data_IF_316435668072
#
_entry.id   IF_316435668072
#
_cell.length_a   1.000
_cell.length_b   1.000
_cell.length_c   1.000
_cell.angle_alpha   90.00
_cell.angle_beta   90.00
_cell.angle_gamma   90.00
#
_symmetry.space_group_name_H-M   'P 1'
#
loop_
_entity.id
_entity.type
_entity.pdbx_description
1 polymer ?
#
# COMPACT_ATOMS: atom_id res chain seq x y z
N UNK A 1 -31.12 3.18 -29.48
CA UNK A 1 -32.16 3.57 -28.80
C UNK A 1 -33.04 4.75 -29.73
N UNK A 2 -34.46 4.58 -30.16
CA UNK A 2 -34.44 5.69 -30.83
C UNK A 2 -34.93 6.94 -30.45
N UNK A 3 -35.01 8.13 -31.07
CA UNK A 3 -35.20 9.85 -30.39
C UNK A 3 -36.22 9.88 -29.44
N UNK A 4 -37.31 8.86 -29.82
CA UNK A 4 -38.82 8.67 -28.73
C UNK A 4 -38.55 8.43 -27.34
N UNK A 5 -37.73 7.68 -27.69
CA UNK A 5 -36.92 7.25 -26.10
C UNK A 5 -36.19 8.24 -25.09
N UNK A 6 -35.40 8.93 -26.19
CA UNK A 6 -34.62 9.88 -24.92
C UNK A 6 -35.33 10.94 -24.75
N UNK A 7 -36.15 11.24 -25.63
CA UNK A 7 -37.17 12.35 -25.25
C UNK A 7 -37.86 11.70 -24.02
N UNK A 8 -38.44 10.49 -24.37
CA UNK A 8 -39.09 10.21 -22.94
C UNK A 8 -38.35 10.39 -21.76
N UNK A 9 -37.19 10.03 -22.02
CA UNK A 9 -36.20 10.04 -20.34
C UNK A 9 -35.99 10.84 -20.10
N UNK A 10 -35.68 12.48 -21.10
CA UNK A 10 -35.56 13.47 -20.62
C UNK A 10 -36.89 14.37 -20.26
N UNK A 11 -38.09 13.64 -20.50
CA UNK A 11 -39.59 14.61 -20.15
C UNK A 11 -39.67 13.54 -18.40
N UNK A 12 -39.46 12.32 -18.36
CA UNK A 12 -40.05 11.60 -17.25
C UNK A 12 -38.43 12.12 -16.16
N UNK A 13 -37.78 12.79 -16.34
CA UNK A 13 -36.38 13.69 -15.13
C UNK A 13 -37.20 14.45 -14.31
N UNK A 14 -37.46 14.04 -13.17
CA UNK A 14 -37.46 14.97 -12.10
C UNK A 14 -37.03 16.02 -12.23
N UNK A 15 -35.61 16.49 -12.20
CA UNK A 15 -35.13 17.51 -12.20
C UNK A 15 -35.70 18.89 -13.01
N UNK A 16 -36.81 18.11 -14.48
CA UNK A 16 -36.82 18.91 -15.25
C UNK A 16 -38.62 19.08 -15.43
N UNK A 17 -39.40 18.58 -14.61
CA UNK A 17 -40.93 18.54 -14.29
C UNK A 17 -41.09 19.43 -12.65
N UNK A 18 -42.10 19.77 -13.09
CA UNK A 18 -43.29 20.99 -11.80
C UNK A 18 -43.57 19.70 -10.97
N UNK A 19 -43.91 20.44 -9.74
CA UNK A 19 -44.54 19.72 -8.23
C UNK A 19 -45.79 18.65 -9.30
N UNK A 20 -46.49 18.48 -10.62
CA UNK A 20 -47.65 17.84 -10.85
C UNK A 20 -47.03 16.83 -12.03
N UNK A 21 -44.96 16.50 -11.87
CA UNK A 21 -44.93 15.50 -12.64
C UNK A 21 -45.08 16.06 -14.20
N UNK A 22 -45.23 17.16 -14.68
CA UNK A 22 -45.11 17.75 -16.18
C UNK A 22 -43.52 18.95 -16.05
N UNK A 23 -43.33 18.25 -17.73
CA UNK A 23 -41.97 18.30 -18.02
C UNK A 23 -41.82 19.85 -18.34
N UNK A 24 -41.28 20.64 -17.90
CA UNK A 24 -40.71 22.45 -17.84
C UNK A 24 -39.38 22.27 -18.76
N UNK A 25 -39.89 22.95 -20.29
CA UNK A 25 -38.54 23.34 -20.93
C UNK A 25 -37.16 24.00 -20.53
N UNK A 26 -38.47 25.17 -19.64
CA UNK A 26 -36.83 26.04 -18.99
C UNK A 26 -36.14 25.41 -17.80
N UNK A 27 -36.56 24.49 -17.34
CA UNK A 27 -36.30 23.83 -16.46
C UNK A 27 -34.53 23.39 -17.24
N UNK A 28 -35.02 22.80 -18.33
CA UNK A 28 -34.17 22.03 -19.10
C UNK A 28 -32.61 22.92 -19.94
N UNK A 29 -33.88 23.98 -20.35
CA UNK A 29 -32.97 24.87 -21.02
C UNK A 29 -31.73 25.48 -19.72
N UNK A 30 -32.50 25.84 -18.49
CA UNK A 30 -31.70 26.25 -17.45
C UNK A 30 -30.58 25.20 -17.00
N UNK A 31 -31.11 23.95 -17.29
CA UNK A 31 -29.69 22.93 -17.11
C UNK A 31 -28.81 23.04 -18.14
N UNK A 32 -28.83 22.95 -19.27
CA UNK A 32 -28.36 23.00 -20.35
C UNK A 32 -26.72 23.93 -20.17
N UNK A 33 -27.56 25.28 -19.51
CA UNK A 33 -26.85 26.90 -20.15
C UNK A 33 -26.24 26.77 -18.54
N UNK A 34 -26.31 26.26 -17.39
CA UNK A 34 -25.33 26.08 -15.79
C UNK A 34 -24.65 24.79 -16.03
N UNK A 35 -24.95 24.10 -17.06
CA UNK A 35 -24.21 22.64 -17.48
C UNK A 35 -23.20 23.01 -18.30
N UNK A 36 -22.83 24.19 -19.21
CA UNK A 36 -22.45 24.51 -20.26
C UNK A 36 -22.49 23.80 -21.12
N UNK A 37 -23.60 22.61 -21.93
CA UNK A 37 -23.78 21.69 -23.01
C UNK A 37 -25.01 22.08 -23.39
N UNK A 38 -24.76 21.78 -24.75
CA UNK A 38 -25.75 22.13 -26.05
C UNK A 38 -26.77 20.91 -25.66
N UNK A 39 -27.98 21.21 -26.56
CA UNK A 39 -28.84 20.01 -26.41
C UNK A 39 -28.60 19.12 -26.73
N UNK A 40 -27.62 18.70 -28.26
CA UNK A 40 -27.38 17.56 -29.20
C UNK A 40 -26.20 16.89 -28.43
N UNK A 41 -25.71 17.54 -27.71
CA UNK A 41 -24.50 17.06 -26.81
C UNK A 41 -24.82 16.34 -26.23
N UNK A 42 -25.94 17.05 -24.64
CA UNK A 42 -26.37 16.57 -23.71
C UNK A 42 -27.32 15.01 -24.09
N UNK A 43 -28.26 14.94 -25.38
CA UNK A 43 -29.04 13.88 -25.91
C UNK A 43 -28.23 12.80 -26.45
N UNK A 44 -26.97 12.74 -26.88
CA UNK A 44 -25.50 12.07 -27.07
C UNK A 44 -24.99 11.37 -25.87
N UNK A 45 -24.92 12.10 -25.47
CA UNK A 45 -24.51 11.45 -23.78
C UNK A 45 -25.65 10.73 -23.05
N UNK A 46 -26.55 11.06 -23.08
CA UNK A 46 -27.84 10.23 -22.74
C UNK A 46 -28.19 9.02 -23.43
N UNK A 47 -27.84 9.04 -24.77
CA UNK A 47 -27.93 7.94 -25.64
C UNK A 47 -27.08 6.81 -25.02
N UNK A 48 -25.93 7.43 -25.42
CA UNK A 48 -24.83 6.71 -24.94
C UNK A 48 -24.57 5.93 -23.26
N UNK A 49 -25.40 6.78 -22.58
CA UNK A 49 -25.65 6.09 -21.09
C UNK A 49 -26.55 4.65 -21.29
N UNK A 50 -27.67 5.04 -22.25
CA UNK A 50 -29.15 4.33 -22.26
C UNK A 50 -28.33 2.89 -22.98
N UNK A 51 -27.43 3.08 -23.82
CA UNK A 51 -26.74 1.98 -24.96
C UNK A 51 -25.99 1.44 -24.07
N UNK A 52 -25.34 1.64 -22.90
CA UNK A 52 -24.19 1.31 -21.84
C UNK A 52 -25.10 0.25 -20.78
N UNK A 53 -26.21 1.34 -20.63
CA UNK A 53 -27.21 0.10 -19.34
C UNK A 53 -27.93 -0.86 -20.10
N UNK A 54 -28.43 -0.51 -21.36
CA UNK A 54 -28.72 -2.30 -22.27
C UNK A 54 -27.75 -2.91 -22.49
N UNK A 55 -26.60 -2.64 -22.56
CA UNK A 55 -25.86 -3.73 -22.86
C UNK A 55 -25.57 -4.73 -22.01
N UNK A 56 -25.22 -3.68 -20.85
CA UNK A 56 -25.22 -3.94 -19.37
C UNK A 56 -26.48 -5.21 -18.93
N UNK A 57 -27.62 -4.30 -18.69
CA UNK A 57 -28.44 -5.28 -18.55
C UNK A 57 -28.72 -6.71 -19.85
N UNK A 58 -28.36 -7.01 -21.18
CA UNK A 58 -28.17 -7.77 -21.78
C UNK A 58 -27.11 -8.54 -21.19
N UNK A 59 -26.07 -8.50 -21.17
CA UNK A 59 -24.78 -8.93 -20.33
C UNK A 59 -25.02 -9.85 -19.29
N UNK A 60 -26.21 -9.20 -18.17
CA UNK A 60 -26.14 -9.30 -16.86
C UNK A 60 -26.98 -10.13 -16.61
N UNK A 61 -28.39 -9.68 -17.94
CA UNK A 61 -29.75 -10.25 -17.53
C UNK A 61 -30.16 -12.01 -17.16
N UNK A 62 -30.87 -12.06 -16.52
CA UNK A 62 -31.40 -13.02 -16.07
C UNK A 62 -30.35 -14.25 -15.20
N UNK A 63 -29.53 -13.33 -14.72
CA UNK A 63 -28.04 -13.89 -13.81
C UNK A 63 -28.56 -13.91 -12.08
N UNK A 64 -29.37 -15.08 -12.19
CA UNK A 64 -30.12 -15.52 -10.74
C UNK A 64 -28.93 -16.83 -10.22
N UNK A 65 -28.56 -16.27 -9.12
CA UNK A 65 -27.88 -17.61 -8.22
C UNK A 65 -28.96 -18.45 -8.32
N UNK A 66 -29.10 -20.01 -8.84
CA UNK A 66 -29.28 -20.97 -7.75
C UNK A 66 -29.76 -21.06 -6.46
N UNK A 67 -30.74 -20.95 -5.88
CA UNK A 67 -31.43 -20.93 -4.21
C UNK A 67 -30.15 -22.10 -3.32
N UNK A 68 -30.70 -23.16 -4.25
CA UNK A 68 -30.02 -23.99 -3.21
C UNK A 68 -28.28 -23.93 -3.03
N UNK A 69 -27.45 -23.67 -4.06
CA UNK A 69 -26.35 -22.47 -3.94
C UNK A 69 -26.18 -21.57 -3.05
N UNK A 70 -26.92 -20.52 -3.38
CA UNK A 70 -26.85 -19.20 -2.14
C UNK A 70 -27.50 -20.17 -0.60
N UNK A 71 -28.38 -21.24 -0.62
CA UNK A 71 -28.25 -21.56 0.88
C UNK A 71 -27.24 -22.60 1.24
N UNK A 72 -26.54 -23.51 0.44
CA UNK A 72 -25.89 -23.54 0.80
C UNK A 72 -24.62 -22.98 1.16
N UNK A 73 -24.11 -21.48 0.72
CA UNK A 73 -23.33 -20.86 0.56
C UNK A 73 -23.53 -20.47 2.23
N UNK A 74 -25.08 -20.00 2.06
CA UNK A 74 -25.36 -19.13 3.75
C UNK A 74 -25.15 -20.14 4.40
N UNK A 75 -25.42 -21.27 4.67
CA UNK A 75 -25.06 -22.27 5.89
C UNK A 75 -23.90 -22.34 5.73
N UNK A 76 -22.38 -22.65 5.04
CA UNK A 76 -21.26 -22.63 4.77
C UNK A 76 -21.00 -21.43 5.53
N UNK A 77 -21.34 -20.32 5.81
CA UNK A 77 -20.37 -18.95 6.27
C UNK A 77 -20.91 -18.97 7.79
N UNK A 78 -22.42 -19.48 8.09
CA UNK A 78 -23.20 -19.31 9.43
C UNK A 78 -22.82 -19.93 9.90
N UNK A 79 -22.00 -21.50 9.83
CA UNK A 79 -22.02 -22.46 10.56
C UNK A 79 -21.19 -22.33 12.02
N UNK A 80 -21.46 -22.57 13.03
CA UNK A 80 -20.53 -22.66 14.35
C UNK A 80 -19.30 -23.67 14.21
N UNK A 81 -18.36 -23.27 14.44
CA UNK A 81 -17.01 -23.34 14.48
C UNK A 81 -16.79 -23.41 16.29
N UNK A 82 -16.48 -25.08 17.08
CA UNK A 82 -16.15 -25.42 18.15
C UNK A 82 -14.61 -25.53 17.71
N UNK A 83 -13.43 -24.83 18.45
CA UNK A 83 -12.33 -24.53 17.77
C UNK A 83 -11.32 -24.76 19.71
N UNK A 84 -10.75 -25.93 19.65
CA UNK A 84 -9.31 -25.68 20.57
C UNK A 84 -7.93 -25.28 19.90
N UNK A 85 -7.73 -24.08 20.99
CA UNK A 85 -6.59 -23.55 20.76
C UNK A 85 -5.95 -22.94 21.73
N UNK A 86 -4.20 -22.91 21.27
CA UNK A 86 -3.40 -22.46 22.37
C UNK A 86 -2.21 -21.19 21.37
N UNK A 87 -2.17 -20.27 22.28
CA UNK A 87 -0.62 -19.54 21.89
C UNK A 87 0.21 -20.13 21.90
N UNK A 88 1.39 -20.03 20.89
CA UNK A 88 2.39 -20.67 20.46
C UNK A 88 4.07 -19.59 20.96
N UNK A 89 3.16 -18.62 21.34
CA UNK A 89 4.76 -17.69 22.09
C UNK A 89 5.34 -18.36 22.99
N UNK A 90 4.38 -19.43 23.91
CA UNK A 90 5.46 -19.68 25.27
C UNK A 90 5.91 -21.49 24.65
N UNK A 91 6.20 -21.95 23.49
CA UNK A 91 6.93 -22.57 22.81
C UNK A 91 8.15 -22.26 21.85
N UNK A 92 8.04 -20.86 21.75
CA UNK A 92 9.89 -20.35 21.24
C UNK A 92 10.79 -20.12 22.15
N UNK A 93 12.16 -20.54 21.53
CA UNK A 93 13.31 -19.63 22.14
C UNK A 93 12.94 -18.45 22.84
N UNK A 94 13.27 -17.99 24.41
CA UNK A 94 13.13 -16.52 24.84
C UNK A 94 14.70 -16.19 24.10
N UNK A 95 14.53 -14.97 23.90
CA UNK A 95 15.77 -14.24 23.25
C UNK A 95 16.63 -13.91 23.86
N UNK A 96 16.80 -14.32 25.72
CA UNK A 96 17.95 -14.49 26.28
C UNK A 96 18.50 -15.16 26.49
N UNK A 97 17.84 -16.38 25.80
CA UNK A 97 18.40 -17.74 25.46
C UNK A 97 19.69 -17.97 24.46
N UNK A 98 19.50 -17.04 23.25
CA UNK A 98 20.75 -17.08 22.39
C UNK A 98 21.89 -16.32 23.28
N UNK A 99 22.76 -17.20 22.79
CA UNK A 99 24.64 -17.29 23.20
C UNK A 99 25.10 -16.75 22.00
N UNK A 100 26.57 -15.59 22.73
CA UNK A 100 27.27 -15.13 21.46
C UNK A 100 27.95 -16.24 20.54
N UNK A 101 28.04 -17.49 21.02
CA UNK A 101 27.93 -18.61 19.77
C UNK A 101 27.25 -18.83 18.27
N UNK A 102 25.81 -18.88 19.53
CA UNK A 102 24.54 -18.97 18.44
C UNK A 102 24.82 -17.89 17.59
N UNK A 103 25.13 -16.27 18.08
CA UNK A 103 25.38 -15.15 16.95
C UNK A 103 26.29 -15.07 15.94
N UNK A 104 27.32 -15.89 16.47
CA UNK A 104 28.05 -16.26 15.27
C UNK A 104 28.31 -17.29 14.81
N UNK A 105 27.39 -17.83 14.84
CA UNK A 105 27.16 -19.15 14.03
C UNK A 105 25.67 -18.20 13.09
N UNK A 106 25.03 -18.01 13.46
CA UNK A 106 23.90 -16.99 12.26
C UNK A 106 24.46 -16.60 11.87
N UNK A 107 25.67 -15.27 11.93
CA UNK A 107 26.47 -14.53 11.08
C UNK A 107 27.33 -15.28 10.19
N UNK A 108 27.90 -16.23 10.54
CA UNK A 108 28.55 -17.42 9.48
C UNK A 108 27.37 -18.01 8.22
N UNK A 109 26.35 -18.23 8.86
CA UNK A 109 25.41 -19.13 8.20
C UNK A 109 24.68 -17.96 7.24
N UNK A 110 24.88 -16.89 7.16
CA UNK A 110 24.20 -15.78 6.50
C UNK A 110 24.92 -14.23 6.06
N UNK A 111 26.01 -15.02 5.79
CA UNK A 111 27.14 -13.84 5.81
C UNK A 111 27.44 -12.86 4.88
N UNK A 112 26.98 -12.94 3.54
CA UNK A 112 26.73 -12.59 2.10
C UNK A 112 24.99 -11.49 2.83
N UNK A 113 24.10 -11.97 3.71
CA UNK A 113 23.01 -11.17 3.88
C UNK A 113 23.52 -10.26 5.15
N UNK A 114 24.44 -10.23 6.05
CA UNK A 114 24.34 -9.97 6.90
C UNK A 114 25.40 -8.65 6.97
N UNK A 115 26.63 -9.10 5.86
CA UNK A 115 27.38 -8.05 5.51
C UNK A 115 26.80 -6.77 5.11
N UNK A 116 27.20 -5.46 5.56
CA UNK A 116 27.09 -4.19 5.06
C UNK A 116 27.73 -3.69 4.76
N UNK A 117 27.79 -2.87 2.94
CA UNK A 117 28.84 -2.29 2.13
C UNK A 117 29.18 -0.75 3.25
N UNK A 118 30.55 -0.48 3.41
CA UNK A 118 30.55 0.96 3.98
C UNK A 118 31.37 1.27 2.58
N UNK A 119 31.38 2.82 3.28
CA UNK A 119 32.45 3.63 2.12
C UNK A 119 32.83 4.96 2.71
N UNK A 120 34.10 4.86 2.05
CA UNK A 120 35.38 5.91 3.02
C UNK A 120 34.99 7.13 1.83
N UNK A 121 35.07 8.28 2.03
CA UNK A 121 34.56 9.50 1.00
C UNK A 121 34.85 10.59 1.55
N UNK A 122 35.62 11.50 0.61
CA UNK A 122 35.52 13.10 0.64
C UNK A 122 34.95 13.85 0.25
N UNK A 123 34.36 14.80 0.46
CA UNK A 123 33.36 15.88 -0.43
C UNK A 123 33.10 17.49 0.05
N UNK A 124 33.07 18.06 -0.66
CA UNK A 124 32.86 19.59 -0.70
C UNK A 124 31.39 19.99 -0.94
N UNK A 125 30.69 20.96 0.07
CA UNK A 125 29.37 21.76 -0.66
C UNK A 125 29.43 22.98 -1.28
N UNK A 126 29.40 22.94 -2.71
CA UNK A 126 29.50 23.89 -3.79
C UNK A 126 28.33 24.45 -3.70
N UNK A 127 28.71 26.57 -3.58
CA UNK A 127 26.95 27.02 -3.38
C UNK A 127 27.82 28.07 -4.33
N UNK A 128 27.41 29.26 -4.36
CA UNK A 128 27.78 30.53 -4.76
C UNK A 128 28.58 31.81 -4.23
N UNK A 129 28.14 31.20 -2.99
CA UNK A 129 28.64 31.41 -1.82
C UNK A 129 30.56 31.64 -1.43
N UNK A 130 30.58 30.28 -1.77
CA UNK A 130 31.91 29.72 -1.52
C UNK A 130 32.92 29.23 -2.68
N UNK A 131 31.88 29.05 -3.49
CA UNK A 131 32.75 28.70 -5.30
C UNK A 131 33.01 29.95 -5.46
N UNK A 132 32.00 31.44 -5.95
CA UNK A 132 32.43 32.51 -6.28
C UNK A 132 32.64 33.84 -5.43
N UNK A 133 31.70 33.99 -4.30
CA UNK A 133 31.87 34.86 -3.15
C UNK A 133 30.42 35.83 -3.27
N UNK A 134 29.46 35.41 -4.01
CA UNK A 134 28.69 35.97 -4.29
C UNK A 134 27.15 34.74 -3.54
N UNK A 135 26.14 35.88 -3.33
CA UNK A 135 24.75 35.16 -2.37
C UNK A 135 23.92 34.25 -3.46
N UNK A 136 23.81 34.91 -4.52
CA UNK A 136 22.40 34.21 -5.39
C UNK A 136 23.34 33.12 -6.73
N UNK A 137 22.81 32.70 -7.47
CA UNK A 137 23.42 31.87 -8.10
C UNK A 137 23.08 32.70 -9.15
N UNK A 138 24.08 32.71 -10.13
CA UNK A 138 24.30 33.77 -11.59
C UNK A 138 24.84 32.64 -12.73
N UNK A 139 25.21 33.32 -13.44
CA UNK A 139 25.73 32.25 -14.65
C UNK A 139 27.44 32.22 -14.61
N UNK A 140 27.44 32.95 -13.76
CA UNK A 140 29.48 32.81 -13.69
C UNK A 140 29.90 31.78 -12.37
N UNK A 141 28.73 31.49 -11.60
CA UNK A 141 28.49 30.01 -10.66
C UNK A 141 28.41 28.61 -11.48
N UNK A 142 27.57 28.66 -12.66
CA UNK A 142 27.40 27.59 -13.36
C UNK A 142 28.52 27.61 -14.04
N UNK A 143 28.85 28.27 -15.31
CA UNK A 143 30.53 28.26 -16.25
C UNK A 143 31.40 27.87 -14.79
N UNK A 144 31.41 28.00 -13.62
CA UNK A 144 32.75 27.13 -12.93
C UNK A 144 32.20 25.48 -13.17
N UNK A 145 31.13 25.40 -12.19
CA UNK A 145 30.41 24.16 -11.95
C UNK A 145 30.65 23.14 -13.28
N UNK A 146 30.73 23.80 -14.39
CA UNK A 146 30.73 23.05 -16.03
C UNK A 146 32.23 23.12 -16.31
N UNK A 147 32.90 24.15 -15.56
CA UNK A 147 34.40 23.88 -15.59
C UNK A 147 35.07 22.17 -14.83
N UNK A 148 33.67 21.98 -13.63
CA UNK A 148 34.53 21.13 -12.78
C UNK A 148 33.87 19.97 -13.37
N UNK A 149 32.95 19.77 -13.76
CA UNK A 149 32.15 18.57 -14.68
C UNK A 149 33.38 18.36 -15.90
N UNK A 150 33.60 19.66 -16.40
CA UNK A 150 34.73 19.07 -17.86
C UNK A 150 36.16 18.13 -17.25
N UNK A 151 36.43 18.83 -15.94
CA UNK A 151 37.79 18.42 -15.45
C UNK A 151 37.82 16.78 -14.84
N UNK A 152 36.67 16.80 -14.59
CA UNK A 152 36.08 15.32 -13.88
C UNK A 152 36.14 14.40 -15.22
N UNK A 153 35.79 14.70 -16.35
CA UNK A 153 35.13 14.21 -17.34
C UNK A 153 36.38 14.03 -18.36
N UNK A 154 37.17 14.78 -18.36
CA UNK A 154 39.02 14.55 -18.84
C UNK A 154 39.62 13.90 -18.13
N UNK A 155 39.52 13.20 -16.40
CA UNK A 155 39.87 12.61 -15.72
C UNK A 155 40.99 13.27 -14.17
N UNK A 156 40.88 14.24 -14.41
CA UNK A 156 41.26 14.86 -13.15
C UNK A 156 41.22 14.81 -11.90
N UNK A 157 41.83 14.84 -10.83
CA UNK A 157 41.94 13.81 -9.85
C UNK A 157 40.93 14.90 -8.46
N UNK A 158 40.67 14.61 -7.60
CA UNK A 158 39.77 15.19 -6.64
C UNK A 158 40.36 16.27 -6.49
N UNK A 159 41.95 16.01 -5.37
CA UNK A 159 42.78 16.81 -5.06
C UNK A 159 43.58 18.15 -6.50
N UNK A 160 43.55 17.63 -7.29
CA UNK A 160 43.49 18.70 -8.54
C UNK A 160 42.58 19.85 -8.43
N UNK A 161 41.32 19.53 -8.38
CA UNK A 161 40.41 20.10 -8.53
C UNK A 161 39.71 21.10 -7.16
N UNK A 162 40.21 20.12 -6.02
CA UNK A 162 40.41 21.41 -5.21
C UNK A 162 41.28 22.11 -4.84
N UNK A 163 42.61 22.11 -5.37
CA UNK A 163 43.52 23.07 -5.56
C UNK A 163 43.12 24.90 -6.51
N UNK A 164 42.29 24.24 -7.38
CA UNK A 164 41.13 25.13 -7.89
C UNK A 164 40.68 26.21 -7.26
N UNK A 165 39.21 25.23 -6.44
CA UNK A 165 38.28 25.54 -5.87
C UNK A 165 38.15 26.08 -4.34
N UNK A 166 39.23 26.18 -3.64
CA UNK A 166 39.69 26.32 -2.18
C UNK A 166 38.55 26.26 -1.01
N UNK A 167 37.78 24.69 -1.40
CA UNK A 167 36.43 24.88 -0.36
C UNK A 167 37.26 24.29 0.96
N UNK A 168 36.16 24.13 1.55
CA UNK A 168 36.20 23.20 2.99
C UNK A 168 35.88 21.43 2.84
N UNK A 169 36.74 20.93 2.76
CA UNK A 169 36.70 19.30 2.25
C UNK A 169 35.88 18.33 3.45
N UNK A 170 35.18 17.66 3.61
CA UNK A 170 34.67 17.09 4.82
C UNK A 170 35.14 15.59 4.19
N UNK A 171 35.49 15.19 5.26
CA UNK A 171 36.08 13.59 5.29
C UNK A 171 35.17 12.74 5.81
N UNK A 172 34.49 11.30 5.43
CA UNK A 172 33.64 9.95 6.32
C UNK A 172 34.53 9.19 5.91
N UNK A 173 34.65 8.53 7.20
CA UNK A 173 34.80 7.14 7.38
C UNK A 173 34.10 6.24 7.74
N UNK A 174 33.99 4.97 7.35
CA UNK A 174 33.00 4.04 7.76
C UNK A 174 31.34 4.61 7.61
N UNK A 175 30.91 5.13 6.55
CA UNK A 175 29.34 5.49 6.50
C UNK A 175 28.40 4.24 5.42
N UNK A 176 27.83 4.12 6.26
CA UNK A 176 26.60 3.27 5.73
C UNK A 176 25.31 3.73 6.10
N UNK A 177 23.85 4.38 5.12
CA UNK A 177 23.18 4.79 5.92
C UNK A 177 22.58 4.19 7.05
N UNK A 178 22.20 4.58 8.38
CA UNK A 178 21.20 3.99 8.71
C UNK A 178 19.86 4.66 9.26
N UNK A 179 19.40 5.67 8.17
CA UNK A 179 17.96 5.88 8.06
C UNK A 179 17.21 6.48 6.67
N UNK A 180 16.19 6.52 6.62
CA UNK A 180 15.48 7.04 5.48
C UNK A 180 15.67 8.51 5.20
N UNK A 181 16.61 9.22 6.05
CA UNK A 181 17.07 10.54 6.23
C UNK A 181 17.61 10.74 4.49
N UNK A 182 17.17 11.59 3.95
CA UNK A 182 18.17 12.38 2.69
C UNK A 182 19.15 13.02 3.08
N UNK A 183 20.36 12.51 3.59
CA UNK A 183 21.15 13.40 3.75
C UNK A 183 22.22 13.31 2.90
N UNK A 184 23.54 14.42 2.62
CA UNK A 184 24.33 14.48 1.69
C UNK A 184 25.27 13.19 1.37
N UNK A 185 25.55 13.01 2.31
CA UNK A 185 26.44 11.62 2.72
C UNK A 185 25.34 10.21 2.13
N UNK A 186 24.28 10.04 2.41
CA UNK A 186 23.17 9.36 1.91
C UNK A 186 23.18 9.54 0.36
N UNK A 187 22.92 10.74 -0.30
CA UNK A 187 23.09 11.00 -1.66
C UNK A 187 24.26 10.27 -2.12
N UNK A 188 25.29 10.66 -1.89
CA UNK A 188 26.33 10.17 -2.35
C UNK A 188 27.14 8.49 -2.13
N UNK A 189 25.87 7.96 -0.85
CA UNK A 189 25.86 6.52 -0.88
C UNK A 189 25.64 5.78 -1.93
N UNK A 190 23.94 6.06 -2.17
CA UNK A 190 23.45 6.22 -3.43
C UNK A 190 24.17 5.60 -4.88
N UNK A 191 24.94 7.35 -4.99
CA UNK A 191 25.76 7.51 -6.33
C UNK A 191 27.22 6.91 -5.95
N UNK A 192 27.24 5.75 -5.42
CA UNK A 192 28.62 5.37 -4.96
C UNK A 192 29.26 4.36 -6.30
N UNK A 193 28.71 3.95 -7.31
CA UNK A 193 29.18 3.58 -8.37
C UNK A 193 30.18 4.62 -9.55
N UNK A 194 30.25 5.74 -9.33
CA UNK A 194 31.36 6.63 -9.67
C UNK A 194 32.16 7.07 -8.50
N UNK A 195 33.30 6.93 -8.63
CA UNK A 195 34.31 7.02 -7.37
C UNK A 195 34.65 8.85 -7.78
N UNK A 196 34.57 9.29 -8.68
CA UNK A 196 34.51 10.67 -8.60
C UNK A 196 33.37 11.11 -9.19
N UNK A 197 32.23 12.51 -8.89
CA UNK A 197 31.30 12.88 -9.36
C UNK A 197 30.98 14.01 -8.80
N UNK A 198 29.90 14.86 -9.35
CA UNK A 198 29.29 16.19 -8.98
C UNK A 198 28.25 16.01 -9.07
N UNK A 199 26.75 15.96 -8.01
CA UNK A 199 25.37 15.80 -7.91
C UNK A 199 24.91 17.15 -7.27
N UNK A 200 24.16 17.59 -8.06
CA UNK A 200 22.83 18.46 -7.32
C UNK A 200 22.24 17.80 -5.94
N UNK A 201 22.22 19.07 -5.49
CA UNK A 201 21.55 18.69 -4.04
C UNK A 201 20.97 19.70 -3.40
N UNK A 202 19.68 19.92 -4.36
CA UNK A 202 18.40 21.14 -3.60
C UNK A 202 19.62 22.24 -4.12
N UNK A 203 19.66 23.52 -3.46
CA UNK A 203 20.19 24.77 -3.36
C UNK A 203 21.72 24.67 -3.53
N UNK A 204 22.40 23.15 -3.60
CA UNK A 204 23.89 23.03 -3.35
C UNK A 204 24.45 22.37 -4.52
N UNK A 205 25.48 22.00 -5.02
CA UNK A 205 26.42 20.97 -5.64
C UNK A 205 27.09 20.26 -4.38
N UNK A 206 27.22 18.60 -5.26
CA UNK A 206 28.16 18.18 -4.12
C UNK A 206 29.73 17.38 -4.89
N UNK A 207 30.56 17.60 -4.90
CA UNK A 207 31.48 17.29 -5.65
C UNK A 207 32.11 16.51 -4.25
N UNK A 208 32.15 14.80 -4.80
CA UNK A 208 32.21 13.87 -4.12
C UNK A 208 33.71 12.93 -4.34
N UNK A 209 34.58 12.49 -3.81
CA UNK A 209 35.71 11.22 -4.20
C UNK A 209 35.15 9.94 -3.23
N UNK A 210 34.99 9.10 -3.71
CA UNK A 210 35.05 7.30 -2.87
C UNK A 210 36.32 7.09 -3.06
N UNK A 211 36.89 6.60 -1.52
CA UNK A 211 38.58 6.44 -1.37
C UNK A 211 38.50 5.06 -1.54
N UNK A 212 37.68 4.79 -0.83
CA UNK A 212 37.56 3.22 -0.62
C UNK A 212 36.19 2.62 -0.63
N UNK A 213 35.59 1.29 -0.70
CA UNK A 213 34.26 0.71 -1.07
C UNK A 213 35.06 -0.60 -0.06
N UNK A 214 34.08 -1.20 1.15
CA UNK A 214 34.17 -2.33 1.80
C UNK A 214 33.06 -2.96 2.68
N UNK A 215 33.23 -4.05 2.52
CA UNK A 215 31.98 -4.74 3.62
C UNK A 215 32.35 -5.89 4.51
N UNK A 216 31.84 -4.94 5.83
CA UNK A 216 31.50 -5.36 6.93
C UNK A 216 31.23 -6.69 7.70
N UNK A 217 31.26 -7.91 8.33
CA UNK A 217 30.15 -8.56 9.02
C UNK A 217 29.89 -7.82 10.29
N UNK A 218 28.68 -8.04 10.64
CA UNK A 218 28.14 -7.31 11.61
C UNK A 218 29.13 -7.58 13.26
N UNK A 219 29.41 -6.25 14.26
CA UNK A 219 30.33 -6.19 15.07
C UNK A 219 29.38 -6.79 16.35
N UNK A 220 29.90 -8.21 16.84
CA UNK A 220 29.05 -8.58 18.52
C UNK A 220 29.26 -7.46 19.75
N UNK A 221 30.70 -6.62 19.79
CA UNK A 221 30.91 -5.66 20.27
C UNK A 221 29.95 -4.77 20.84
N UNK A 222 29.22 -4.16 19.75
CA UNK A 222 28.42 -3.14 19.54
C UNK A 222 26.78 -3.61 20.22
N UNK A 223 26.44 -3.23 21.20
CA UNK A 223 25.19 -3.92 21.92
C UNK A 223 23.70 -3.56 21.13
N UNK A 224 23.99 -2.53 20.11
CA UNK A 224 22.79 -2.43 18.73
C UNK A 224 22.74 -3.60 18.08
N UNK A 225 23.98 -3.75 17.54
CA UNK A 225 24.10 -4.69 16.78
C UNK A 225 23.90 -6.34 17.03
N UNK A 226 24.24 -6.38 18.51
CA UNK A 226 23.81 -7.57 19.22
C UNK A 226 22.30 -7.89 19.27
N UNK A 227 21.33 -6.74 20.17
CA UNK A 227 20.40 -6.66 19.91
C UNK A 227 19.40 -7.16 18.48
N UNK A 228 19.87 -6.15 17.39
CA UNK A 228 19.34 -6.63 16.42
C UNK A 228 19.56 -8.28 15.75
N UNK A 229 21.05 -8.71 15.73
CA UNK A 229 20.90 -9.83 15.79
C UNK A 229 20.25 -10.86 16.22
N UNK A 230 19.80 -10.48 17.62
CA UNK A 230 19.11 -11.53 18.40
C UNK A 230 18.00 -11.52 17.85
N UNK A 231 17.57 -10.31 17.48
CA UNK A 231 16.06 -10.64 16.79
C UNK A 231 15.87 -10.78 15.31
N UNK A 232 16.95 -10.57 15.11
CA UNK A 232 16.75 -11.70 13.88
C UNK A 232 16.59 -13.44 13.99
N UNK A 233 17.32 -13.81 14.95
CA UNK A 233 17.90 -15.36 14.56
C UNK A 233 16.66 -15.48 15.70
N UNK A 234 15.83 -15.10 16.25
CA UNK A 234 14.75 -15.33 16.91
C UNK A 234 13.78 -15.29 15.94
N UNK A 235 13.12 -14.59 15.08
CA UNK A 235 12.31 -14.55 14.58
C UNK A 235 12.63 -15.62 13.35
N UNK A 236 14.38 -15.65 12.52
CA UNK A 236 14.16 -17.10 11.73
C UNK A 236 13.81 -18.37 12.69
N UNK A 237 14.29 -18.75 13.93
CA UNK A 237 13.94 -19.77 14.71
C UNK A 237 11.94 -19.68 14.80
N UNK A 238 11.61 -18.85 14.91
CA UNK A 238 10.03 -18.72 15.23
C UNK A 238 9.57 -19.02 13.76
N UNK A 239 10.26 -18.69 13.14
CA UNK A 239 9.63 -18.99 11.41
C UNK A 239 9.60 -20.67 10.95
N UNK A 240 10.97 -21.08 11.13
CA UNK A 240 11.72 -22.31 11.11
C UNK A 240 10.51 -23.24 12.46
N UNK A 241 10.19 -23.07 12.71
CA UNK A 241 9.43 -23.90 14.03
C UNK A 241 8.11 -23.78 13.75
N UNK A 242 7.01 -22.82 13.43
CA UNK A 242 5.82 -22.72 12.54
C UNK A 242 6.10 -23.41 11.90
N UNK A 243 6.77 -23.46 10.33
CA UNK A 243 7.00 -24.32 9.18
C UNK A 243 7.30 -25.61 9.68
N UNK A 244 7.97 -26.53 10.43
CA UNK A 244 7.87 -27.71 10.48
C UNK A 244 6.89 -28.39 11.10
N UNK A 245 6.08 -27.51 12.45
CA UNK A 245 4.13 -27.47 12.59
C UNK A 245 3.66 -27.75 11.37
N UNK A 246 3.79 -27.05 10.76
CA UNK A 246 2.88 -27.13 9.34
C UNK A 246 3.21 -27.74 8.23
N UNK A 247 4.51 -28.51 8.58
CA UNK A 247 4.72 -29.62 7.61
C UNK A 247 4.25 -30.79 8.12
N UNK A 248 4.06 -31.12 9.16
CA UNK A 248 3.97 -31.83 10.35
C UNK A 248 2.55 -32.53 10.09
N UNK A 249 1.39 -30.99 9.80
CA UNK A 249 0.34 -31.00 9.92
C UNK A 249 -0.04 -31.49 8.19
N UNK A 250 0.73 -30.91 7.19
CA UNK A 250 0.47 -31.14 5.66
C UNK A 250 0.72 -32.67 5.95
N UNK A 251 1.73 -33.59 6.21
CA UNK A 251 2.11 -34.36 5.84
C UNK A 251 1.30 -35.55 7.12
N UNK A 252 0.43 -35.05 7.83
CA UNK A 252 -0.26 -36.07 8.55
C UNK A 252 0.18 -36.65 9.73
N UNK A 253 1.54 -36.25 9.75
CA UNK A 253 2.21 -36.74 11.20
C UNK A 253 1.70 -35.86 12.64
N UNK A 254 1.43 -35.21 12.08
CA UNK A 254 0.56 -34.06 13.51
C UNK A 254 -0.92 -34.44 13.74
N UNK A 255 -1.15 -34.78 15.16
CA UNK A 255 -2.32 -35.27 15.75
C UNK A 255 -3.03 -35.06 17.17
N UNK A 256 -4.18 -35.45 17.09
CA UNK A 256 -4.07 -34.94 18.68
C UNK A 256 -3.85 -34.93 19.94
N UNK A 257 -2.58 -36.16 20.14
CA UNK A 257 -1.62 -36.03 20.96
C UNK A 257 -0.71 -35.24 21.27
N UNK A 258 -0.20 -34.62 19.73
CA UNK A 258 1.28 -33.65 19.43
C UNK A 258 0.52 -32.38 20.03
N UNK A 259 -1.23 -32.21 19.48
CA UNK A 259 -1.74 -30.92 20.24
C UNK A 259 -2.26 -30.68 21.45
N UNK A 260 -2.23 -31.58 22.06
CA UNK A 260 -2.09 -31.63 23.58
C UNK A 260 -0.79 -31.34 24.44
N UNK A 261 0.58 -32.51 24.14
CA UNK A 261 1.31 -32.13 24.42
C UNK A 261 1.77 -30.51 24.24
N UNK A 262 1.72 -30.33 22.92
CA UNK A 262 2.49 -29.01 23.09
C UNK A 262 1.60 -27.48 23.58
N UNK A 263 0.23 -28.15 23.57
CA UNK A 263 -1.06 -26.62 24.42
C UNK A 263 -0.55 -27.02 26.03
N UNK A 264 -0.06 -28.24 26.33
CA UNK A 264 -0.24 -28.50 27.79
C UNK A 264 -1.57 -28.03 28.86
N UNK A 265 -1.07 -26.65 29.59
CA UNK A 265 -2.46 -26.71 30.64
C UNK A 265 -3.03 -25.74 29.73
N UNK A 266 -2.10 -25.18 28.80
CA UNK A 266 -2.47 -23.89 27.89
C UNK A 266 -4.22 -23.54 27.05
N UNK A 267 -4.54 -24.69 26.80
CA UNK A 267 -5.01 -24.83 25.88
C UNK A 267 -6.91 -24.26 26.14
N UNK A 268 -7.13 -23.82 25.13
CA UNK A 268 -8.42 -22.71 25.06
C UNK A 268 -9.74 -23.03 24.09
N UNK A 269 -10.48 -22.91 24.71
CA UNK A 269 -11.58 -23.32 23.60
C UNK A 269 -12.74 -21.93 23.53
N UNK A 270 -13.23 -21.82 22.04
CA UNK A 270 -13.93 -20.81 21.53
C UNK A 270 -14.84 -21.36 20.74
N UNK A 271 -16.09 -20.22 20.76
CA UNK A 271 -16.70 -20.87 19.41
C UNK A 271 -16.91 -19.36 18.37
N UNK A 272 -16.93 -19.70 16.83
CA UNK A 272 -16.89 -18.88 16.32
C UNK A 272 -18.72 -19.05 15.25
N UNK A 273 -19.07 -18.26 15.40
CA UNK A 273 -20.26 -17.88 14.76
C UNK A 273 -20.86 -17.73 13.84
N UNK A 274 -20.25 -16.92 13.01
CA UNK A 274 -19.84 -16.67 11.39
C UNK A 274 -18.60 -16.57 10.97
N UNK A 275 -18.39 -16.86 9.80
CA UNK A 275 -17.19 -16.49 8.94
C UNK A 275 -17.03 -14.92 9.61
N UNK A 276 -17.69 -13.65 9.66
CA UNK A 276 -17.30 -12.57 9.86
C UNK A 276 -16.86 -12.57 11.17
N UNK A 277 -17.09 -13.26 12.24
CA UNK A 277 -16.72 -13.29 13.08
C UNK A 277 -15.54 -13.13 14.17
N UNK A 278 -14.56 -11.83 14.00
CA UNK A 278 -13.28 -11.71 13.91
C UNK A 278 -12.96 -11.46 15.41
N UNK A 279 -13.63 -11.61 16.95
CA UNK A 279 -13.81 -11.14 18.35
C UNK A 279 -12.13 -11.56 18.48
N UNK A 280 -11.76 -13.03 18.14
CA UNK A 280 -10.73 -13.89 18.66
C UNK A 280 -9.63 -14.07 17.97
N UNK A 281 -9.81 -14.00 16.67
CA UNK A 281 -8.90 -14.29 15.53
C UNK A 281 -9.04 -13.23 14.37
N UNK A 282 -7.95 -12.59 13.51
CA UNK A 282 -8.43 -11.80 12.38
C UNK A 282 -9.04 -12.14 11.40
N UNK A 283 -9.74 -12.01 10.68
CA UNK A 283 -10.86 -12.07 10.04
C UNK A 283 -10.29 -13.20 8.45
N UNK A 284 -8.88 -13.56 8.31
CA UNK A 284 -8.48 -13.89 7.26
C UNK A 284 -8.03 -15.47 7.71
N UNK A 285 -8.20 -15.11 8.97
CA UNK A 285 -7.56 -16.51 9.70
C UNK A 285 -9.04 -17.14 10.04
N UNK A 286 -9.87 -16.46 10.07
CA UNK A 286 -11.48 -17.04 10.52
C UNK A 286 -11.89 -17.69 8.88
N UNK A 287 -11.87 -16.60 8.07
CA UNK A 287 -12.35 -17.29 7.04
C UNK A 287 -11.72 -18.24 6.31
N UNK A 288 -10.46 -18.78 6.40
CA UNK A 288 -9.41 -19.96 6.17
C UNK A 288 -9.88 -20.85 7.21
N UNK A 289 -10.04 -20.70 8.83
CA UNK A 289 -10.56 -21.72 9.25
C UNK A 289 -12.07 -22.58 8.92
N UNK A 290 -12.97 -21.77 8.41
CA UNK A 290 -14.57 -22.09 7.66
C UNK A 290 -14.13 -22.70 6.63
N UNK A 291 -12.79 -22.97 6.09
CA UNK A 291 -12.76 -23.84 4.97
C UNK A 291 -12.22 -25.25 5.05
N UNK A 292 -11.56 -25.46 6.01
CA UNK A 292 -10.78 -26.49 6.35
C UNK A 292 -12.22 -27.61 7.77
N UNK A 293 -11.83 -28.95 7.43
CA UNK A 293 -12.61 -29.49 7.91
C UNK A 293 -12.55 -30.00 9.00
N UNK A 294 -13.61 -30.55 10.29
CA UNK A 294 -13.61 -30.84 11.60
C UNK A 294 -12.56 -31.54 11.58
N UNK A 295 -11.60 -31.67 12.79
CA UNK A 295 -10.41 -32.45 13.33
C UNK A 295 -9.51 -31.83 12.15
N UNK A 296 -8.92 -30.77 11.66
CA UNK A 296 -8.20 -30.10 11.33
C UNK A 296 -7.22 -29.15 12.37
N UNK A 297 -5.96 -29.14 11.92
CA UNK A 297 -4.95 -28.11 12.73
C UNK A 297 -4.65 -26.97 11.64
N UNK A 298 -4.16 -26.07 11.89
CA UNK A 298 -3.49 -24.99 11.16
C UNK A 298 -2.94 -23.98 12.23
N UNK A 299 -2.30 -22.97 11.86
CA UNK A 299 -1.66 -21.71 12.76
C UNK A 299 -2.65 -20.77 12.05
N UNK A 300 -2.84 -19.80 13.08
CA UNK A 300 -3.73 -18.69 12.36
C UNK A 300 -3.09 -17.43 13.64
N UNK A 301 -3.16 -16.13 13.00
CA UNK A 301 -3.14 -15.15 14.03
C UNK A 301 -4.35 -14.48 14.26
N UNK A 302 -4.27 -13.76 15.81
CA UNK A 302 -5.04 -12.78 16.34
C UNK A 302 -5.11 -11.44 15.39
N UNK A 303 -5.46 -10.37 15.84
CA UNK A 303 -5.47 -8.16 15.28
C UNK A 303 -4.01 -8.04 15.73
N UNK A 304 -3.10 -8.73 16.60
CA UNK A 304 -2.23 -8.21 17.30
C UNK A 304 -1.00 -9.23 16.27
N UNK A 305 -1.09 -10.45 15.53
CA UNK A 305 -0.24 -10.56 15.05
C UNK A 305 0.35 -12.01 15.99
N UNK A 306 -0.61 -11.99 17.15
CA UNK A 306 0.07 -13.28 18.05
C UNK A 306 -0.46 -14.86 17.06
N UNK A 307 0.38 -15.55 16.92
CA UNK A 307 0.11 -16.96 16.61
C UNK A 307 0.05 -17.83 17.11
N UNK A 308 -1.68 -18.39 16.86
CA UNK A 308 -2.13 -19.83 17.66
C UNK A 308 -2.16 -20.76 16.59
N UNK A 309 -1.97 -21.84 17.29
CA UNK A 309 -1.93 -23.72 16.77
C UNK A 309 -3.48 -23.87 17.43
N UNK A 310 -4.62 -24.18 16.09
CA UNK A 310 -5.86 -24.20 16.01
C UNK A 310 -6.13 -25.70 16.22
N UNK A 311 -6.88 -26.30 16.57
CA UNK A 311 -7.77 -27.62 15.86
C UNK A 311 -8.87 -27.28 15.89
N UNK A 312 -10.10 -27.96 15.07
CA UNK A 312 -11.44 -27.60 14.63
C UNK A 312 -11.77 -29.09 15.67
N UNK A 313 -12.58 -28.50 16.38
CA UNK A 313 -13.15 -29.60 17.03
C UNK A 313 -14.53 -30.32 16.80
N UNK A 314 -15.38 -29.61 16.14
CA UNK A 314 -16.85 -29.27 16.24
C UNK A 314 -17.62 -28.63 15.22
N UNK A 315 -18.06 -28.62 13.99
CA UNK A 315 -19.03 -27.85 13.34
C UNK A 315 -20.10 -28.40 13.17
N UNK A 316 -21.05 -26.88 13.64
CA UNK A 316 -22.91 -27.14 14.24
C UNK A 316 -23.16 -26.07 13.09
N UNK A 317 -23.93 -26.86 11.92
CA UNK A 317 -24.70 -25.84 11.34
C UNK A 317 -26.40 -24.74 12.00
N UNK A 318 -26.16 -23.68 11.94
CA UNK A 318 -27.09 -23.20 12.21
C UNK A 318 -28.35 -22.92 11.21
N UNK A 319 -29.64 -22.96 12.25
CA UNK A 319 -31.02 -22.94 11.28
C UNK A 319 -31.00 -21.71 11.27
N UNK A 320 -31.54 -21.46 10.14
CA UNK A 320 -32.16 -20.08 9.41
C UNK A 320 -33.73 -20.11 8.82
N UNK A 321 -34.02 -18.79 8.94
CA UNK A 321 -35.08 -18.94 8.78
C UNK A 321 -35.20 -17.88 7.03
N UNK A 322 -35.31 -18.45 5.54
CA UNK A 322 -35.75 -17.92 4.65
C UNK A 322 -36.19 -16.42 4.51
N UNK A 323 -36.71 -15.92 5.72
CA UNK A 323 -37.43 -14.21 5.47
C UNK A 323 -36.77 -13.58 6.82
N UNK A 324 -35.68 -14.15 7.40
CA UNK A 324 -35.11 -13.13 7.94
C UNK A 324 -34.22 -12.58 6.88
N UNK A 325 -33.81 -10.85 7.83
CA UNK A 325 -33.34 -9.71 7.00
C UNK A 325 -32.05 -10.00 6.74
N UNK A 326 -31.28 -10.90 7.16
CA UNK A 326 -29.82 -11.31 6.73
C UNK A 326 -29.59 -12.27 5.73
N UNK A 327 -30.69 -12.77 5.58
CA UNK A 327 -30.95 -13.90 4.83
C UNK A 327 -31.13 -13.25 3.17
N UNK A 328 -32.14 -12.72 3.12
CA UNK A 328 -32.69 -11.87 2.43
C UNK A 328 -31.54 -10.77 1.67
N UNK A 329 -31.44 -10.09 2.47
CA UNK A 329 -29.69 -9.16 2.06
C UNK A 329 -28.70 -10.51 1.44
N UNK A 330 -27.92 -11.59 2.00
CA UNK A 330 -27.10 -12.18 1.51
C UNK A 330 -27.53 -12.62 -0.10
N UNK A 331 -28.70 -12.89 0.00
CA UNK A 331 -29.18 -13.22 -1.63
C UNK A 331 -29.20 -12.10 -2.42
N UNK A 332 -29.07 -11.06 -1.74
CA UNK A 332 -29.26 -9.69 -3.46
C UNK A 332 -27.92 -9.21 -3.20
N UNK A 333 -26.90 -9.57 -2.27
CA UNK A 333 -25.32 -9.30 -2.66
C UNK A 333 -24.94 -10.77 -3.52
N UNK A 334 -25.17 -11.72 -3.10
CA UNK A 334 -24.86 -13.03 -4.13
C UNK A 334 -24.95 -12.34 -5.87
N UNK A 335 -26.30 -12.31 -5.87
CA UNK A 335 -26.98 -11.74 -7.40
C UNK A 335 -25.98 -11.20 -7.85
N UNK A 336 -25.64 -9.72 -6.91
CA UNK A 336 -25.14 -8.61 -7.17
C UNK A 336 -23.76 -8.72 -8.08
N UNK A 337 -22.95 -9.82 -6.85
CA UNK A 337 -21.66 -10.42 -6.94
C UNK A 337 -21.52 -11.13 -8.34
N UNK A 338 -21.92 -12.25 -8.39
CA UNK A 338 -22.51 -13.09 -9.73
C UNK A 338 -22.69 -11.58 -10.59
N UNK A 339 -23.73 -11.30 -11.08
CA UNK A 339 -23.38 -10.36 -11.99
C UNK A 339 -22.54 -9.24 -12.32
N UNK A 340 -21.70 -8.20 -11.31
CA UNK A 340 -20.40 -8.03 -11.25
C UNK A 340 -19.25 -8.96 -11.29
N UNK A 341 -19.28 -10.12 -11.20
CA UNK A 341 -18.40 -11.15 -11.95
C UNK A 341 -18.24 -11.70 -13.48
N UNK A 342 -19.70 -11.70 -13.84
CA UNK A 342 -19.95 -11.71 -15.55
C UNK A 342 -19.72 -10.45 -16.03
N UNK A 343 -19.63 -9.28 -15.67
CA UNK A 343 -19.36 -8.38 -16.14
C UNK A 343 -18.38 -7.95 -16.35
N UNK A 344 -17.05 -8.38 -15.28
CA UNK A 344 -15.87 -8.60 -15.15
C UNK A 344 -15.01 -9.36 -16.44
N UNK A 345 -16.06 -10.63 -16.71
CA UNK A 345 -15.36 -11.55 -17.42
C UNK A 345 -15.83 -11.19 -19.05
N UNK A 346 -17.06 -10.31 -19.28
CA UNK A 346 -16.82 -10.07 -20.48
C UNK A 346 -16.01 -8.32 -20.59
N UNK A 347 -15.39 -7.92 -20.13
CA UNK A 347 -14.84 -7.10 -20.28
C UNK A 347 -13.58 -7.20 -20.45
N UNK A 348 -12.93 -8.20 -19.40
CA UNK A 348 -11.52 -9.00 -19.61
C UNK A 348 -11.83 -9.58 -21.30
N UNK A 349 -12.74 -10.64 -21.93
CA UNK A 349 -13.07 -10.91 -23.26
C UNK A 349 -12.73 -9.66 -24.22
N UNK A 350 -13.68 -8.45 -23.44
CA UNK A 350 -13.10 -7.21 -24.93
C UNK A 350 -12.00 -6.50 -25.02
N UNK A 351 -10.79 -6.78 -23.78
CA UNK A 351 -10.01 -6.22 -23.69
C UNK A 351 -9.09 -7.01 -24.07
N UNK A 352 -8.91 -8.59 -24.26
CA UNK A 352 -8.58 -9.25 -25.42
C UNK A 352 -8.83 -9.22 -27.20
N UNK A 353 -10.15 -8.74 -27.14
CA UNK A 353 -10.06 -8.59 -28.57
C UNK A 353 -10.16 -7.25 -29.46
N UNK A 354 -9.95 -6.16 -28.34
CA UNK A 354 -9.83 -4.50 -28.96
C UNK A 354 -8.43 -4.53 -27.78
N UNK A 355 -7.27 -3.64 -28.82
CA UNK A 355 -6.17 -2.50 -28.40
C UNK A 355 -6.99 -1.51 -27.78
N UNK A 356 -6.87 -1.35 -26.34
CA UNK A 356 -7.15 0.28 -25.89
C UNK A 356 -6.11 0.68 -26.02
N UNK A 357 -5.96 2.00 -26.64
CA UNK A 357 -5.08 3.13 -27.13
C UNK A 357 -5.39 4.40 -25.59
N UNK A 358 -4.43 4.33 -24.59
CA UNK A 358 -4.70 5.69 -23.69
C UNK A 358 -3.71 6.70 -24.68
N UNK A 359 -4.62 7.82 -24.23
CA UNK A 359 -3.79 8.97 -24.80
C UNK A 359 -3.20 9.24 -23.46
N UNK A 360 -1.87 9.21 -23.05
CA UNK A 360 -0.69 9.35 -22.02
C UNK A 360 -1.27 10.79 -21.85
N UNK A 361 -0.60 11.75 -22.28
CA UNK A 361 -0.77 13.18 -22.89
C UNK A 361 -2.31 13.68 -22.60
N UNK A 362 -3.33 13.38 -22.80
CA UNK A 362 -4.61 13.46 -21.75
C UNK A 362 -4.65 13.42 -20.91
N UNK A 363 -4.56 12.50 -20.34
CA UNK A 363 -4.28 11.85 -19.09
C UNK A 363 -3.67 12.84 -17.82
N UNK A 364 -2.37 12.81 -18.23
CA UNK A 364 -1.95 14.10 -17.79
C UNK A 364 -1.94 15.19 -17.42
N UNK A 365 -2.57 15.75 -18.90
CA UNK A 365 -3.03 17.47 -18.42
C UNK A 365 -4.78 17.09 -17.41
N UNK A 366 -5.30 16.01 -17.59
CA UNK A 366 -6.61 15.95 -16.76
C UNK A 366 -5.90 15.86 -14.92
N UNK A 367 -5.03 14.80 -14.78
CA UNK A 367 -4.28 15.24 -13.62
C UNK A 367 -3.88 16.17 -12.82
N UNK A 368 -3.03 16.90 -14.08
CA UNK A 368 -2.33 18.28 -13.96
C UNK A 368 -3.37 19.33 -13.31
N UNK A 369 -4.73 19.18 -13.90
CA UNK A 369 -5.95 20.31 -13.99
C UNK A 369 -6.16 19.83 -12.18
N UNK A 370 -6.07 19.02 -11.82
CA UNK A 370 -7.11 18.35 -10.96
C UNK A 370 -6.35 18.89 -9.65
N UNK A 371 -4.83 18.33 -10.15
CA UNK A 371 -3.73 19.01 -9.20
C UNK A 371 -3.77 20.27 -8.38
N UNK A 372 -3.77 21.35 -9.97
CA UNK A 372 -4.33 22.91 -9.74
C UNK A 372 -5.15 22.99 -9.14
N UNK A 373 -6.09 22.40 -8.92
CA UNK A 373 -7.73 22.90 -8.60
C UNK A 373 -7.62 22.46 -7.42
N UNK A 374 -6.87 21.53 -6.39
CA UNK A 374 -7.10 21.34 -5.19
C UNK A 374 -5.81 22.22 -4.51
N UNK A 375 -4.38 22.73 -5.17
CA UNK A 375 -3.21 23.51 -4.29
C UNK A 375 -4.72 25.04 -4.86
N UNK A 376 -5.27 25.24 -5.99
CA UNK A 376 -5.90 26.92 -5.41
C UNK A 376 -6.90 26.65 -4.39
N UNK A 377 -7.38 25.61 -4.48
CA UNK A 377 -9.04 25.45 -3.23
C UNK A 377 -8.18 25.25 -1.77
N UNK A 378 -7.07 24.63 -1.32
CA UNK A 378 -6.24 24.99 -0.14
C UNK A 378 -5.28 26.07 -0.04
N UNK A 379 -4.79 27.01 -1.20
CA UNK A 379 -4.04 28.52 -1.00
C UNK A 379 -5.79 29.09 -0.60
N UNK A 380 -7.24 29.83 -1.06
CA UNK A 380 -8.02 30.01 -1.05
C UNK A 380 -8.76 29.77 0.64
N UNK A 381 -8.73 28.72 0.90
CA UNK A 381 -9.32 28.15 2.34
C UNK A 381 -7.94 28.94 3.34
N UNK A 382 -6.49 28.94 3.41
CA UNK A 382 -5.68 29.80 3.95
C UNK A 382 -5.91 31.02 3.99
N UNK A 383 -5.95 31.71 3.23
CA UNK A 383 -6.28 33.02 2.98
C UNK A 383 -7.87 33.34 3.73
N UNK A 384 -8.54 32.93 3.59
CA UNK A 384 -10.01 32.93 4.33
C UNK A 384 -10.10 32.42 5.83
N UNK A 385 -8.83 31.85 6.57
CA UNK A 385 -8.54 31.47 7.69
C UNK A 385 -7.68 33.04 8.56
N UNK A 386 -6.86 33.23 7.86
CA UNK A 386 -6.00 34.47 7.92
C UNK A 386 -6.67 35.84 8.02
N UNK A 387 -7.76 35.60 6.76
CA UNK A 387 -8.66 37.31 6.75
C UNK A 387 -9.82 36.98 8.25
N UNK A 388 -10.17 35.52 8.97
CA UNK A 388 -11.02 35.86 9.85
C UNK A 388 -10.09 36.09 11.15
N UNK A 389 -8.78 35.83 11.68
CA UNK A 389 -7.87 35.94 12.56
C UNK A 389 -7.79 37.75 12.62
N UNK A 390 -6.77 38.42 11.20
CA UNK A 390 -7.52 39.61 11.40
C UNK A 390 -8.68 40.61 12.13
N UNK A 391 -9.70 39.89 11.13
CA UNK A 391 -10.91 40.05 11.73
C UNK A 391 -11.33 40.59 13.22
N UNK A 392 -10.67 39.15 14.14
CA UNK A 392 -10.93 39.13 15.60
C UNK A 392 -9.98 40.01 16.30
N UNK A 393 -9.23 40.21 15.90
CA UNK A 393 -7.52 41.15 16.55
C UNK A 393 -8.15 42.44 16.44
N UNK A 394 -8.93 42.92 15.64
CA UNK A 394 -9.45 44.43 15.43
C UNK A 394 -10.57 44.25 16.40
N UNK A 395 -11.55 43.21 16.50
CA UNK A 395 -12.35 43.26 17.47
C UNK A 395 -12.13 43.86 18.92
N UNK A 396 -11.29 42.96 19.39
CA UNK A 396 -10.10 43.12 20.54
C UNK A 396 -9.60 44.34 21.44
N UNK A 397 -9.72 45.35 20.25
CA UNK A 397 -9.21 47.01 20.47
C UNK A 397 -10.05 47.94 20.16
N UNK A 398 -11.67 47.86 20.70
CA UNK A 398 -12.30 48.59 21.03
C UNK A 398 -12.74 48.61 22.01
#
# INVERSE_FOLDING_TARGET
ISERTILKTIKDNKNFQDENGVFQRVKYEKFLLSSNLSAPMFELKLKNRELQKHLFDIIGAGTITPNFLIEKKYEENNKTLSLEYFNMEGLYKDKNEYTEEDLLIFIKENEDQLKREYIDFKYVVLNPKNLIGVEEFNQEFFDEIDKIENQISEGADFGTILETIKVKVNEIIEYAPNSKAQTSESLIYQNKSSKLNLLENGDNFLLYNINKEYSKSPNLNDDKTKSELTELIYQKDKFDFNRKILEEIQSKKFNNSRFKDLGNNSLLNVEIKTINDDATFDINSIKMLYTLPVNSFTLVNDKDNNIFLVKISDSKKNFFNKSDEDYVQFVKNQNTNNRKSILQSYDQLLNNKYEVKVNQKSVDRVKNYFKWSLIEASRTSSFDIEAKKIKLYTRQKK
#
